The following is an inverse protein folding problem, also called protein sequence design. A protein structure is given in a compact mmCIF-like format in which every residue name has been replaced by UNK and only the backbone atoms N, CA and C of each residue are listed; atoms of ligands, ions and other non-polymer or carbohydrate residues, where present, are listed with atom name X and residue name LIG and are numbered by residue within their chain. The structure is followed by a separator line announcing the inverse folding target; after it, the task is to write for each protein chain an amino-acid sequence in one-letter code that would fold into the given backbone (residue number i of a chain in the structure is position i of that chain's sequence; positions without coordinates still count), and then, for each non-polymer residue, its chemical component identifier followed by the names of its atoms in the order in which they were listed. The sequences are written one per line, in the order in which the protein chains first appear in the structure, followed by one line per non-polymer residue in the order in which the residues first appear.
data_IF_403331369643
#
_entry.id   IF_403331369643
#
_cell.length_a   1.000
_cell.length_b   1.000
_cell.length_c   1.000
_cell.angle_alpha   90.00
_cell.angle_beta   90.00
_cell.angle_gamma   90.00
#
_symmetry.space_group_name_H-M   'P 1'
#
loop_
_entity.id
_entity.type
_entity.pdbx_description
1 polymer ?
#
# COMPACT_ATOMS: atom_id res chain seq x y z
N UNK A 1 -7.48 1.18 25.42
CA UNK A 1 -7.15 -0.31 25.23
C UNK A 1 -5.15 0.55 24.80
N UNK A 2 -4.48 -0.92 25.98
CA UNK A 2 -3.11 -0.50 25.75
C UNK A 2 -2.35 -0.69 23.89
N UNK A 3 -1.32 -0.02 23.20
CA UNK A 3 -1.08 -0.77 22.45
C UNK A 3 -0.10 -1.88 22.55
N UNK A 4 -0.13 -2.94 21.47
CA UNK A 4 0.52 -4.10 21.19
C UNK A 4 1.15 -3.95 20.13
N UNK A 5 2.39 -5.28 20.26
CA UNK A 5 3.19 -5.59 19.15
C UNK A 5 2.32 -6.45 17.62
N UNK A 6 2.50 -6.48 16.81
CA UNK A 6 1.88 -6.79 16.40
C UNK A 6 3.18 -7.20 14.82
N UNK A 7 3.01 -8.81 14.93
CA UNK A 7 3.97 -9.19 13.74
C UNK A 7 2.99 -9.44 12.31
N UNK A 8 1.62 -9.40 12.19
CA UNK A 8 1.44 -10.24 11.49
C UNK A 8 0.19 -8.91 10.64
N UNK A 9 -0.07 -9.09 8.93
CA UNK A 9 -0.83 -8.72 8.41
C UNK A 9 -0.43 -6.64 8.32
N UNK A 10 -1.65 -5.93 8.53
CA UNK A 10 -1.51 -4.49 8.68
C UNK A 10 -1.32 -4.03 10.51
N UNK A 11 -0.57 -3.20 10.31
CA UNK A 11 -0.32 -2.26 11.83
C UNK A 11 -0.95 -0.96 11.60
N UNK A 12 -1.96 -0.74 12.56
CA UNK A 12 -2.52 0.48 12.30
C UNK A 12 -2.34 1.20 13.89
N UNK A 13 -2.14 2.52 13.33
CA UNK A 13 -1.17 3.50 14.81
C UNK A 13 -1.93 3.30 15.63
N UNK A 14 -3.14 3.33 15.70
CA UNK A 14 -4.16 3.63 17.36
C UNK A 14 -3.76 2.29 18.08
N UNK A 15 -3.39 0.87 17.13
CA UNK A 15 -4.07 -0.21 18.04
C UNK A 15 -2.55 -0.81 18.20
N UNK A 16 -1.33 -0.47 17.38
CA UNK A 16 0.58 -0.87 17.71
C UNK A 16 0.95 0.16 17.44
N UNK A 17 2.17 -0.54 18.67
CA UNK A 17 3.38 -0.37 18.25
C UNK A 17 3.89 0.06 16.86
N UNK A 18 4.58 1.36 16.53
CA UNK A 18 4.94 1.66 15.13
C UNK A 18 6.27 2.05 15.65
N UNK A 19 7.02 1.89 14.35
CA UNK A 19 8.33 2.46 14.44
C UNK A 19 7.90 3.99 13.51
N UNK A 20 8.60 4.82 13.13
CA UNK A 20 8.24 5.89 12.72
C UNK A 20 8.67 5.98 11.22
N UNK A 21 7.67 5.68 10.10
CA UNK A 21 7.73 5.50 8.53
C UNK A 21 7.72 6.56 7.95
N UNK A 22 7.79 7.87 8.40
CA UNK A 22 7.25 9.19 7.90
C UNK A 22 8.60 9.61 6.72
N UNK A 23 9.58 9.56 7.39
CA UNK A 23 11.32 9.79 6.45
C UNK A 23 10.77 9.07 4.86
N UNK A 24 10.33 7.59 5.38
CA UNK A 24 10.42 6.81 3.97
C UNK A 24 9.46 6.72 2.63
N UNK A 25 7.79 7.08 4.02
CA UNK A 25 6.81 8.27 3.05
C UNK A 25 7.24 9.35 2.46
N UNK A 26 8.05 9.91 3.02
CA UNK A 26 7.88 11.52 2.62
C UNK A 26 8.92 11.47 0.96
N UNK A 27 9.99 10.24 1.29
CA UNK A 27 10.97 9.98 -0.11
C UNK A 27 9.81 9.39 -1.40
N UNK A 28 8.78 8.40 -0.87
CA UNK A 28 7.91 8.37 -1.73
C UNK A 28 7.06 8.98 -2.48
N UNK A 29 6.34 9.97 -1.70
CA UNK A 29 5.74 11.14 -1.87
C UNK A 29 6.80 12.05 -2.83
N UNK A 30 8.11 12.76 -2.79
CA UNK A 30 8.89 13.34 -3.51
C UNK A 30 8.98 12.50 -5.07
N UNK A 31 8.67 11.54 -5.02
CA UNK A 31 8.93 10.56 -6.61
C UNK A 31 7.53 10.44 -7.15
N UNK A 32 6.27 10.66 -6.44
CA UNK A 32 4.88 10.62 -6.88
C UNK A 32 4.54 12.13 -7.25
N UNK A 33 5.08 13.15 -6.84
CA UNK A 33 4.88 14.92 -7.12
C UNK A 33 5.84 15.00 -8.13
N UNK A 34 6.71 13.92 -8.64
CA UNK A 34 7.40 14.54 -10.19
C UNK A 34 7.27 13.12 -11.11
N UNK A 35 5.90 12.72 -10.59
CA UNK A 35 4.97 11.85 -11.64
C UNK A 35 6.20 10.56 -11.87
N UNK A 36 7.26 10.12 -10.77
CA UNK A 36 7.95 8.65 -11.16
C UNK A 36 7.05 7.22 -10.06
N UNK A 37 7.96 6.32 -11.19
CA UNK A 37 6.94 4.84 -10.97
C UNK A 37 8.16 4.39 -9.08
N UNK A 38 7.85 3.83 -8.40
CA UNK A 38 8.42 3.19 -7.00
C UNK A 38 7.77 2.00 -7.17
N UNK A 39 8.86 1.06 -6.67
CA UNK A 39 8.32 -0.49 -6.43
C UNK A 39 9.29 -0.90 -5.31
N UNK A 40 7.99 -1.66 -4.23
CA UNK A 40 8.60 -2.10 -2.84
C UNK A 40 8.71 -3.53 -2.67
N UNK A 41 9.59 -4.62 -2.76
CA UNK A 41 9.90 -5.59 -3.17
C UNK A 41 10.90 -6.13 -1.89
N UNK A 42 10.26 -6.55 -0.79
CA UNK A 42 10.38 -6.82 0.49
C UNK A 42 10.18 -8.37 1.19
N UNK A 43 10.45 -9.31 1.93
CA UNK A 43 9.99 -10.68 2.02
C UNK A 43 8.43 -10.30 3.05
N UNK A 44 8.06 -11.33 3.13
CA UNK A 44 6.22 -11.54 4.12
C UNK A 44 6.93 -10.76 5.25
N UNK A 45 6.11 -9.85 6.24
CA UNK A 45 6.15 -9.19 7.37
C UNK A 45 7.05 -7.90 7.42
N UNK A 46 7.52 -7.63 6.21
CA UNK A 46 8.40 -6.52 5.98
C UNK A 46 7.78 -5.05 6.49
N UNK A 47 6.62 -4.94 6.56
CA UNK A 47 5.40 -3.73 6.76
C UNK A 47 4.82 -3.44 5.08
N UNK A 48 4.82 -3.76 4.19
CA UNK A 48 4.93 -3.48 3.03
C UNK A 48 3.31 -2.43 2.65
N UNK A 49 2.22 -3.69 3.31
CA UNK A 49 1.11 -3.22 3.17
C UNK A 49 0.57 -2.20 4.18
N UNK A 50 1.50 -2.08 5.23
CA UNK A 50 1.21 -1.12 6.43
C UNK A 50 1.62 0.26 5.97
N UNK A 51 3.10 0.27 4.82
CA UNK A 51 3.92 1.24 4.36
C UNK A 51 2.58 2.00 3.09
N UNK A 52 1.89 0.72 2.18
CA UNK A 52 1.20 1.09 1.27
C UNK A 52 0.18 1.60 1.45
N UNK A 53 -0.58 1.44 3.17
CA UNK A 53 -1.64 1.68 3.44
C UNK A 53 -1.64 3.02 4.07
N UNK A 54 -0.68 3.58 4.57
CA UNK A 54 0.00 4.91 5.24
C UNK A 54 -0.43 5.81 3.83
N UNK A 55 0.61 5.59 3.20
CA UNK A 55 0.58 6.30 1.42
C UNK A 55 -0.47 6.21 1.52
N UNK A 56 -1.63 5.65 1.23
CA UNK A 56 -2.64 5.67 0.63
C UNK A 56 -3.36 6.49 1.38
N UNK A 57 -3.78 6.71 2.74
CA UNK A 57 -4.12 7.29 3.78
C UNK A 57 -4.03 9.19 3.20
N UNK A 58 -2.31 9.22 3.42
CA UNK A 58 -1.98 10.80 2.65
C UNK A 58 -2.73 11.34 1.77
N UNK A 59 -2.55 10.42 0.91
CA UNK A 59 -2.87 10.62 -0.82
C UNK A 59 -4.24 11.32 -0.64
N UNK A 60 -5.39 10.11 0.11
CA UNK A 60 -6.64 10.52 0.17
C UNK A 60 -6.87 11.96 1.15
N UNK A 61 -5.66 12.17 1.61
CA UNK A 61 -6.50 13.30 2.05
C UNK A 61 -5.91 14.57 1.64
N UNK A 62 -4.97 14.69 0.12
CA UNK A 62 -4.48 15.51 -0.70
C UNK A 62 -5.75 15.72 -1.73
N UNK A 63 -5.86 17.14 -1.94
CA UNK A 63 -7.26 17.55 -2.93
C UNK A 63 -6.54 16.86 -4.36
N UNK A 64 -5.28 17.31 -4.55
CA UNK A 64 -4.34 17.26 -5.71
C UNK A 64 -4.49 15.98 -6.10
N UNK A 65 -4.53 14.90 -5.61
CA UNK A 65 -4.59 13.61 -6.31
C UNK A 65 -6.06 12.99 -6.08
N UNK A 66 -6.21 12.04 -7.43
CA UNK A 66 -6.84 11.01 -7.28
C UNK A 66 -6.29 9.72 -7.27
N UNK A 67 -6.74 9.19 -6.21
CA UNK A 67 -6.09 8.01 -5.79
C UNK A 67 -7.25 6.71 -6.16
N UNK A 68 -6.53 6.02 -6.99
CA UNK A 68 -6.81 4.31 -7.65
C UNK A 68 -6.02 3.39 -6.57
N UNK A 69 -6.44 2.65 -6.17
CA UNK A 69 -6.80 2.02 -5.43
C UNK A 69 -6.77 0.17 -5.87
N UNK A 70 -5.46 -0.50 -6.51
CA UNK A 70 -5.67 -1.70 -7.16
C UNK A 70 -5.08 -2.98 -6.69
N UNK A 71 -5.81 -4.12 -6.16
CA UNK A 71 -5.07 -5.47 -5.64
C UNK A 71 -4.98 -6.37 -6.49
N UNK A 72 -4.54 -7.38 -6.77
CA UNK A 72 -4.28 -8.22 -7.44
C UNK A 72 -3.72 -9.95 -6.77
N UNK A 73 -3.80 -9.68 -5.08
CA UNK A 73 -3.59 -10.80 -4.66
C UNK A 73 -4.74 -11.96 -4.09
N UNK A 74 -6.03 -11.77 -4.66
CA UNK A 74 -6.93 -12.47 -4.46
C UNK A 74 -7.55 -13.35 -5.98
N UNK A 75 -6.60 -12.45 -7.03
CA UNK A 75 -6.88 -13.12 -8.14
C UNK A 75 -6.29 -14.39 -8.67
N UNK A 76 -7.13 -15.54 -9.82
CA UNK A 76 -6.54 -16.92 -10.09
C UNK A 76 -5.67 -16.08 -11.00
N UNK A 77 -5.04 -17.31 -11.77
CA UNK A 77 -3.54 -17.26 -12.94
C UNK A 77 -4.84 -17.50 -14.37
N UNK A 78 -5.99 -17.76 -14.19
CA UNK A 78 -6.98 -17.68 -15.31
C UNK A 78 -7.16 -16.25 -15.34
N UNK A 79 -7.67 -15.34 -14.95
CA UNK A 79 -7.69 -13.57 -15.11
C UNK A 79 -6.84 -13.06 -15.83
N UNK A 80 -5.72 -13.57 -15.76
CA UNK A 80 -3.92 -13.27 -16.16
C UNK A 80 -3.93 -13.84 -18.08
N UNK A 81 -4.89 -14.71 -18.54
CA UNK A 81 -4.65 -15.68 -19.31
C UNK A 81 -4.75 -14.50 -21.00
N UNK A 82 -5.68 -13.22 -20.74
CA UNK A 82 -6.19 -12.93 -21.98
C UNK A 82 -6.69 -11.50 -21.77
N UNK A 83 -6.91 -10.45 -21.99
CA UNK A 83 -7.43 -9.20 -21.96
C UNK A 83 -9.01 -9.97 -21.38
N UNK A 84 -10.11 -10.41 -22.30
CA UNK A 84 -10.94 -10.61 -21.88
C UNK A 84 -11.23 -10.97 -20.44
N UNK A 85 -10.74 -11.72 -20.12
CA UNK A 85 -10.45 -12.79 -19.09
C UNK A 85 -9.98 -11.58 -17.93
N UNK A 86 -9.48 -11.26 -18.50
CA UNK A 86 -9.12 -9.77 -16.76
C UNK A 86 -10.25 -8.90 -17.25
N UNK A 87 -10.61 -8.37 -18.18
CA UNK A 87 -11.84 -7.23 -18.03
C UNK A 87 -13.03 -7.56 -17.04
N UNK A 88 -13.00 -9.31 -17.45
CA UNK A 88 -14.29 -9.41 -16.95
C UNK A 88 -14.37 -10.08 -15.13
N UNK A 89 -13.25 -10.07 -14.59
CA UNK A 89 -13.24 -10.36 -13.24
C UNK A 89 -11.94 -9.24 -12.40
N UNK A 90 -12.51 -7.88 -12.99
CA UNK A 90 -11.73 -6.89 -12.33
C UNK A 90 -12.82 -5.75 -12.57
#
# INVERSE_FOLDING_TARGET
MRKEFNDTGLCVPEKHYMVNTLPKLDQVMALIDRGKYFTMNRPRQFGKTTTVNLLYQRLLQNPEYLVIRISFEAVGDEMFQNQEAFVKGF
#
